data_IF_729926212129
#
_entry.id   IF_729926212129
#
_cell.length_a   1.000
_cell.length_b   1.000
_cell.length_c   1.000
_cell.angle_alpha   90.00
_cell.angle_beta   90.00
_cell.angle_gamma   90.00
#
_symmetry.space_group_name_H-M   'P 1'
#
loop_
_entity.id
_entity.type
_entity.pdbx_description
1 polymer ?
#
# COMPACT_ATOMS: atom_id res chain seq x y z
N UNK A 1 10.75 -22.52 -13.96
CA UNK A 1 9.94 -22.25 -12.63
C UNK A 1 11.39 -21.70 -11.80
N UNK A 2 10.92 -20.16 -11.32
CA UNK A 2 11.28 -19.37 -11.23
C UNK A 2 11.05 -19.24 -9.43
N UNK A 3 11.30 -19.82 -8.81
CA UNK A 3 11.46 -19.64 -7.21
C UNK A 3 11.79 -18.00 -7.15
N UNK A 4 10.68 -17.45 -6.78
CA UNK A 4 10.66 -16.05 -5.91
C UNK A 4 11.25 -16.60 -4.09
N UNK A 5 12.32 -16.64 -4.20
CA UNK A 5 13.13 -16.74 -2.77
C UNK A 5 12.71 -15.41 -2.03
N UNK A 6 12.03 -15.59 -0.55
CA UNK A 6 11.72 -14.28 -0.21
C UNK A 6 13.06 -13.49 0.66
N UNK A 7 13.65 -12.45 0.02
CA UNK A 7 14.85 -11.99 0.42
C UNK A 7 14.38 -11.76 1.67
N UNK A 8 15.30 -12.10 2.64
CA UNK A 8 15.82 -11.89 4.12
C UNK A 8 15.35 -10.43 4.38
N UNK A 9 15.49 -9.15 3.79
CA UNK A 9 16.24 -8.32 4.24
C UNK A 9 14.63 -7.17 4.26
N UNK A 10 13.54 -7.99 4.72
CA UNK A 10 11.67 -6.60 4.86
C UNK A 10 12.53 -6.39 6.35
N UNK A 11 13.35 -5.88 7.16
CA UNK A 11 13.19 -5.27 8.44
C UNK A 11 13.63 -3.55 8.23
N UNK A 12 13.69 -2.79 7.18
CA UNK A 12 13.35 -1.64 6.89
C UNK A 12 12.02 -1.55 7.34
N UNK A 13 11.75 -0.34 8.39
CA UNK A 13 10.85 0.58 8.68
C UNK A 13 10.37 1.14 7.73
N UNK A 14 9.46 0.80 6.92
CA UNK A 14 8.75 1.47 6.04
C UNK A 14 8.13 2.84 6.02
N UNK A 15 8.74 4.06 6.20
CA UNK A 15 8.49 5.37 6.60
C UNK A 15 7.58 5.84 5.40
N UNK A 16 6.34 5.96 4.97
CA UNK A 16 5.71 5.77 4.07
C UNK A 16 5.37 7.38 4.54
N UNK A 17 5.92 8.39 3.85
CA UNK A 17 5.36 9.89 3.53
C UNK A 17 4.20 10.25 2.96
N UNK A 18 3.63 10.84 2.99
CA UNK A 18 2.15 11.50 3.14
C UNK A 18 2.21 11.73 1.31
N UNK A 19 3.30 12.05 1.03
CA UNK A 19 3.04 12.50 -0.51
C UNK A 19 3.48 11.60 -1.64
N UNK A 20 4.34 10.04 -1.10
CA UNK A 20 4.28 8.67 -1.63
C UNK A 20 2.57 7.87 -1.55
N UNK A 21 2.29 7.53 -0.31
CA UNK A 21 0.85 7.95 0.02
C UNK A 21 -0.02 8.38 -1.24
N UNK A 22 0.28 9.48 -1.29
CA UNK A 22 -0.52 10.13 -2.45
C UNK A 22 -0.51 10.13 -3.71
N UNK A 23 0.71 9.68 -4.40
CA UNK A 23 1.12 9.40 -5.43
C UNK A 23 0.49 8.02 -5.76
N UNK A 24 0.15 7.21 -5.14
CA UNK A 24 -1.14 5.98 -5.50
C UNK A 24 -2.17 6.34 -5.67
N UNK A 25 -2.32 7.62 -5.42
CA UNK A 25 -3.82 8.39 -5.41
C UNK A 25 -4.78 8.88 -6.80
N UNK A 26 -3.23 9.38 -7.32
CA UNK A 26 -3.04 10.17 -8.61
C UNK A 26 -2.96 8.60 -10.03
N UNK A 27 -2.83 7.55 -9.83
CA UNK A 27 -2.69 6.22 -10.72
C UNK A 27 -3.82 5.93 -10.99
N UNK A 28 -4.85 6.12 -10.09
CA UNK A 28 -6.30 5.44 -10.65
C UNK A 28 -7.25 6.27 -9.66
N UNK A 29 -8.05 7.13 -10.32
CA UNK A 29 -8.90 7.45 -9.13
C UNK A 29 -10.48 6.80 -9.25
N UNK A 30 -10.63 6.02 -10.39
CA UNK A 30 -11.49 4.91 -10.65
C UNK A 30 -11.47 3.97 -9.70
N UNK A 31 -9.94 3.37 -9.48
CA UNK A 31 -10.23 1.94 -8.37
C UNK A 31 -10.10 2.50 -6.85
N UNK A 32 -10.18 3.91 -6.39
CA UNK A 32 -10.61 3.75 -4.93
C UNK A 32 -12.15 4.43 -4.71
N UNK A 33 -12.66 4.78 -6.08
CA UNK A 33 -14.14 5.17 -6.12
C UNK A 33 -14.88 3.77 -5.89
N UNK A 34 -14.61 3.01 -7.00
CA UNK A 34 -15.45 1.96 -7.72
C UNK A 34 -14.82 0.79 -6.18
N UNK A 35 -14.55 0.70 -5.56
CA UNK A 35 -14.45 -0.38 -3.88
C UNK A 35 -14.31 0.30 -2.93
N UNK A 36 -14.59 1.33 -2.46
CA UNK A 36 -15.23 2.08 -1.39
C UNK A 36 -16.44 2.99 -1.45
N UNK A 37 -17.25 2.38 -1.68
CA UNK A 37 -18.40 3.23 -1.37
C UNK A 37 -18.48 4.05 -0.55
N UNK A 38 -17.53 4.12 0.86
CA UNK A 38 -17.97 4.98 1.84
C UNK A 38 -16.52 5.75 1.61
N UNK A 39 -16.82 7.42 1.08
CA UNK A 39 -15.78 7.72 1.09
C UNK A 39 -15.00 9.28 2.42
N UNK A 40 -16.27 8.60 3.36
CA UNK A 40 -16.05 9.01 4.59
C UNK A 40 -14.16 8.54 5.01
N UNK A 41 -14.18 7.30 5.28
CA UNK A 41 -12.53 6.47 5.70
C UNK A 41 -11.65 6.94 4.55
N UNK A 42 -11.90 7.08 3.38
CA UNK A 42 -10.64 7.98 2.74
C UNK A 42 -10.68 9.00 2.98
N UNK A 43 -11.69 10.00 3.34
CA UNK A 43 -11.14 11.39 3.61
C UNK A 43 -10.26 11.45 5.19
N UNK A 44 -10.84 10.38 5.92
CA UNK A 44 -10.01 10.00 7.58
C UNK A 44 -8.54 10.19 6.86
N UNK A 45 -8.54 8.77 6.12
CA UNK A 45 -6.94 8.27 6.06
C UNK A 45 -6.35 10.10 5.28
N UNK A 46 -7.01 10.63 4.03
CA UNK A 46 -6.23 11.77 3.66
C UNK A 46 -6.17 12.99 4.78
N UNK A 47 -6.77 12.88 6.04
CA UNK A 47 -6.39 14.18 7.17
C UNK A 47 -5.40 13.64 7.76
N UNK A 48 -4.83 12.75 7.86
CA UNK A 48 -3.86 11.71 8.93
C UNK A 48 -2.31 13.03 8.91
N UNK A 49 -1.60 12.93 9.93
CA UNK A 49 -0.46 13.60 9.74
C UNK A 49 0.32 12.25 9.37
N UNK A 50 2.11 12.45 8.96
CA UNK A 50 2.81 11.32 8.63
C UNK A 50 3.15 10.84 10.18
N UNK A 51 2.99 11.61 11.58
CA UNK A 51 3.39 10.68 12.30
C UNK A 51 2.08 9.36 12.32
N UNK A 52 1.09 10.05 12.39
CA UNK A 52 -0.68 9.30 12.58
C UNK A 52 -0.50 7.72 11.73
N UNK A 53 0.40 8.37 9.84
CA UNK A 53 0.17 7.32 9.11
C UNK A 53 1.13 5.98 9.89
N UNK A 54 2.21 6.63 10.30
CA UNK A 54 3.02 5.80 10.62
C UNK A 54 2.47 4.91 12.09
N UNK A 55 1.98 5.78 13.13
CA UNK A 55 1.27 5.10 14.39
C UNK A 55 0.00 3.85 14.08
N UNK A 56 -0.63 4.19 12.49
CA UNK A 56 -1.95 3.46 11.71
C UNK A 56 -1.57 1.70 11.12
N UNK A 57 0.11 2.20 10.53
CA UNK A 57 0.93 1.37 9.86
C UNK A 57 1.48 0.24 11.32
N UNK A 58 1.58 0.67 12.45
CA UNK A 58 2.14 -0.16 13.92
C UNK A 58 0.67 -0.73 13.99
N UNK A 59 -0.26 0.17 14.35
CA UNK A 59 -2.27 -0.66 14.81
C UNK A 59 -1.91 -1.87 13.61
N UNK A 60 -1.92 -1.67 12.34
CA UNK A 60 -2.56 -2.27 10.74
C UNK A 60 -1.46 -3.44 11.18
N UNK A 61 0.12 -3.46 11.22
CA UNK A 61 1.20 -4.46 11.87
C UNK A 61 0.59 -5.37 12.64
N UNK A 62 -0.14 -4.60 13.76
CA UNK A 62 -0.15 -5.98 15.10
C UNK A 62 -1.27 -6.10 14.29
N UNK A 63 -2.26 -6.14 13.60
CA UNK A 63 -3.35 -6.67 13.66
C UNK A 63 -3.24 -7.76 12.41
N UNK A 64 -2.59 -7.32 11.67
CA UNK A 64 -1.68 -8.48 10.80
C UNK A 64 -0.98 -9.55 11.42
N UNK A 65 -0.41 -9.72 12.37
CA UNK A 65 0.12 -10.36 12.89
C UNK A 65 -0.65 -11.42 13.67
N UNK A 66 -1.90 -10.73 14.34
CA UNK A 66 -2.89 -11.69 15.14
C UNK A 66 -3.39 -12.21 14.11
N UNK A 67 -4.05 -12.12 12.94
CA UNK A 67 -4.41 -12.93 11.63
C UNK A 67 -4.00 -14.04 11.09
N UNK A 68 -2.54 -13.80 11.16
CA UNK A 68 -1.84 -14.59 10.53
C UNK A 68 -1.30 -15.96 11.58
N UNK A 69 -1.44 -15.30 12.82
CA UNK A 69 -0.76 -16.83 14.19
C UNK A 69 -2.01 -17.64 13.79
N UNK A 70 -1.21 -18.97 14.23
CA UNK A 70 -2.13 -20.39 14.50
C UNK A 70 -3.04 -20.05 15.74
N UNK A 71 -2.50 -19.63 16.65
CA UNK A 71 -3.42 -19.12 18.06
C UNK A 71 -3.56 -18.03 18.18
N UNK A 72 -4.80 -17.53 18.56
CA UNK A 72 -4.52 -16.38 19.03
C UNK A 72 -3.24 -15.53 19.70
N UNK A 73 -2.72 -15.05 19.68
CA UNK A 73 -1.84 -14.26 20.48
C UNK A 73 -1.88 -13.20 21.49
N UNK A 74 -2.86 -13.22 21.97
CA UNK A 74 -3.50 -12.10 22.50
C UNK A 74 -3.78 -12.66 23.55
N UNK A 75 -3.78 -12.26 25.37
CA UNK A 75 -4.46 -12.89 26.40
C UNK A 75 -5.64 -11.58 26.71
N UNK A 76 -6.95 -12.57 27.11
CA UNK A 76 -8.03 -11.60 27.15
C UNK A 76 -7.92 -10.39 28.17
N UNK A 77 -6.33 -9.48 28.66
CA UNK A 77 -5.95 -8.58 29.20
C UNK A 77 -5.18 -7.80 28.45
N UNK A 78 -5.04 -7.92 27.47
CA UNK A 78 -4.55 -6.88 26.21
C UNK A 78 -6.03 -5.89 25.77
N UNK A 79 -5.54 -5.09 26.47
CA UNK A 79 -6.51 -4.05 25.83
C UNK A 79 -6.40 -3.66 24.54
N UNK A 80 -7.43 -3.47 24.01
CA UNK A 80 -7.84 -3.54 22.61
C UNK A 80 -7.91 -1.64 22.56
N UNK A 81 -7.35 -0.77 23.53
CA UNK A 81 -6.86 0.51 23.64
C UNK A 81 -5.73 0.78 22.07
N UNK A 82 -4.54 -0.23 21.86
CA UNK A 82 -3.50 0.00 20.92
C UNK A 82 -4.73 0.00 19.47
N UNK A 83 -5.32 -0.18 19.32
CA UNK A 83 -6.22 -0.29 18.17
C UNK A 83 -7.06 1.06 17.49
N UNK A 84 -6.33 2.05 18.76
CA UNK A 84 -7.38 3.48 18.64
C UNK A 84 -7.29 3.72 17.30
N UNK A 85 -6.83 3.57 16.34
CA UNK A 85 -6.76 4.67 15.44
C UNK A 85 -7.59 3.61 14.28
N UNK A 86 -7.26 2.55 13.97
CA UNK A 86 -8.58 1.46 13.06
C UNK A 86 -9.72 1.67 13.81
N UNK A 87 -10.11 2.01 14.93
CA UNK A 87 -11.43 1.57 15.38
C UNK A 87 -11.80 3.46 15.14
N UNK A 88 -10.93 4.21 15.05
CA UNK A 88 -11.70 6.12 14.66
C UNK A 88 -11.90 5.79 13.18
N UNK A 89 -10.79 5.21 12.33
CA UNK A 89 -11.04 5.04 11.06
C UNK A 89 -12.31 3.86 10.32
N UNK A 90 -12.14 2.62 11.23
CA UNK A 90 -13.69 1.98 10.70
C UNK A 90 -14.91 2.51 11.63
N UNK A 91 -14.77 3.06 12.66
CA UNK A 91 -15.95 3.69 13.15
C UNK A 91 -16.73 2.81 13.81
N UNK A 92 -15.95 1.38 13.81
CA UNK A 92 -16.43 0.00 14.90
C UNK A 92 -15.52 -0.29 15.82
N UNK A 93 -16.20 -0.72 16.90
CA UNK A 93 -15.21 -0.91 18.06
C UNK A 93 -15.11 -2.10 17.66
N UNK A 94 -14.26 -2.32 16.80
CA UNK A 94 -12.72 -3.84 16.46
C UNK A 94 -11.81 -3.58 17.44
N UNK A 95 -11.97 -5.07 17.85
CA UNK A 95 -11.41 -5.64 18.72
C UNK A 95 -10.22 -7.04 18.15
N UNK A 96 -8.50 -6.96 18.84
CA UNK A 96 -8.11 -8.25 17.81
C UNK A 96 -8.96 -9.64 17.84
N UNK A 97 -9.59 -9.86 18.74
CA UNK A 97 -10.85 -11.24 19.11
C UNK A 97 -11.98 -11.23 17.99
N UNK A 98 -12.25 -10.04 17.29
CA UNK A 98 -12.59 -9.70 16.14
C UNK A 98 -12.17 -9.96 14.82
N UNK A 99 -11.25 -9.30 14.44
CA UNK A 99 -10.05 -10.05 13.54
C UNK A 99 -9.32 -11.23 13.24
N UNK A 100 -9.27 -11.83 14.67
CA UNK A 100 -9.04 -13.18 15.11
C UNK A 100 -10.09 -14.05 14.42
N UNK A 101 -11.50 -13.59 14.13
CA UNK A 101 -12.40 -14.61 14.26
C UNK A 101 -12.57 -14.90 12.98
N UNK A 102 -12.75 -13.34 12.32
CA UNK A 102 -13.03 -13.52 11.42
C UNK A 102 -11.61 -13.68 9.80
N UNK A 103 -10.48 -14.10 10.27
CA UNK A 103 -9.30 -13.91 9.65
C UNK A 103 -9.48 -14.50 8.41
N UNK A 104 -9.88 -15.88 8.23
CA UNK A 104 -10.24 -15.94 6.83
C UNK A 104 -11.02 -15.39 5.89
N UNK A 105 -12.13 -14.36 6.15
CA UNK A 105 -12.82 -13.67 5.11
C UNK A 105 -12.01 -12.29 5.30
N UNK A 106 -11.13 -11.75 6.49
CA UNK A 106 -10.36 -11.00 6.03
C UNK A 106 -9.11 -11.30 5.22
N UNK A 107 -8.10 -12.26 5.59
CA UNK A 107 -7.09 -12.96 4.38
C UNK A 107 -7.76 -12.31 2.88
N UNK A 108 -8.98 -13.68 3.07
CA UNK A 108 -9.13 -13.71 1.65
C UNK A 108 -9.44 -12.43 0.87
N UNK A 109 -10.21 -11.60 1.45
CA UNK A 109 -10.68 -9.79 0.96
C UNK A 109 -9.20 -9.06 0.40
N UNK A 110 -8.30 -9.10 1.29
CA UNK A 110 -7.15 -8.49 1.34
C UNK A 110 -6.23 -8.89 0.00
N UNK A 111 -6.35 -10.50 -0.19
CA UNK A 111 -5.82 -11.34 -1.31
C UNK A 111 -6.22 -10.51 -2.72
N UNK A 112 -8.10 -10.52 -2.42
CA UNK A 112 -8.50 -9.86 -3.47
C UNK A 112 -8.12 -8.71 -3.63
N UNK A 113 -7.82 -8.05 -3.02
CA UNK A 113 -7.21 -6.12 -3.22
C UNK A 113 -5.75 -5.82 -3.44
N UNK A 114 -5.08 -6.98 -3.21
CA UNK A 114 -3.90 -6.90 -3.67
C UNK A 114 -3.84 -7.21 -5.21
N UNK A 115 -4.47 -8.31 -5.55
CA UNK A 115 -4.52 -8.91 -6.96
C UNK A 115 -5.03 -8.39 -7.39
N UNK A 116 -6.05 -7.05 -7.49
CA UNK A 116 -7.25 -6.25 -8.17
C UNK A 116 -6.33 -4.86 -8.05
N UNK A 117 -6.32 -4.16 -7.00
CA UNK A 117 -6.11 -3.09 -6.83
C UNK A 117 -3.77 -3.07 -7.19
N UNK A 118 -3.33 -3.75 -6.41
CA UNK A 118 -1.82 -3.30 -5.89
C UNK A 118 -0.92 -4.18 -7.03
N UNK A 119 -0.85 -5.76 -7.71
CA UNK A 119 -0.59 -5.29 -8.81
C UNK A 119 -1.16 -4.96 -10.45
N UNK A 120 -2.17 -3.97 -10.21
CA UNK A 120 -2.39 -3.39 -11.47
C UNK A 120 -1.92 -1.92 -11.68
N UNK A 121 -1.66 -1.24 -10.20
CA UNK A 121 -0.92 -0.14 -10.10
C UNK A 121 0.64 -0.44 -10.11
N UNK A 122 1.07 -1.54 -9.78
CA UNK A 122 2.55 -1.90 -10.38
C UNK A 122 2.69 -2.10 -11.33
N UNK A 123 1.95 -2.37 -12.03
CA UNK A 123 2.15 -3.04 -13.59
C UNK A 123 2.24 -1.88 -14.24
N UNK A 124 1.04 -0.84 -13.67
CA UNK A 124 1.33 0.20 -14.28
C UNK A 124 2.34 1.02 -13.96
N UNK A 125 2.88 1.18 -12.78
CA UNK A 125 4.46 1.89 -12.50
C UNK A 125 5.15 1.33 -13.39
N UNK A 126 5.91 -0.05 -13.61
CA UNK A 126 6.20 -0.43 -14.06
C UNK A 126 6.48 -0.15 -15.15
N UNK A 127 5.41 0.06 -16.31
CA UNK A 127 5.24 0.39 -17.77
C UNK A 127 5.90 1.58 -17.93
N UNK A 128 5.30 2.42 -16.88
CA UNK A 128 5.35 4.01 -17.21
C UNK A 128 7.31 4.03 -16.60
N UNK A 129 7.76 3.87 -15.85
CA UNK A 129 9.41 3.74 -15.43
C UNK A 129 9.78 3.42 -17.13
N UNK A 130 9.37 2.05 -17.31
CA UNK A 130 10.21 1.67 -19.04
C UNK A 130 9.79 2.39 -20.13
N UNK A 131 8.56 3.02 -20.24
CA UNK A 131 8.06 4.28 -20.96
C UNK A 131 9.44 5.64 -21.09
N UNK A 132 9.28 5.98 -20.06
CA UNK A 132 10.29 6.95 -19.32
C UNK A 132 12.01 6.34 -19.59
N UNK A 133 12.16 5.58 -19.53
CA UNK A 133 13.58 5.26 -20.21
C UNK A 133 13.89 4.46 -21.49
N UNK A 134 13.14 4.45 -22.12
CA UNK A 134 13.07 4.20 -23.48
C UNK A 134 12.71 5.62 -23.92
N UNK A 135 12.31 6.59 -23.68
CA UNK A 135 12.21 7.99 -24.45
C UNK A 135 13.20 8.69 -23.99
N UNK A 136 13.78 8.43 -22.70
CA UNK A 136 15.54 9.13 -22.68
C UNK A 136 16.02 8.36 -23.30
N UNK A 137 16.73 7.17 -23.79
CA UNK A 137 17.03 6.60 -24.73
C UNK A 137 17.25 7.15 -25.99
N UNK A 138 15.81 7.05 -26.47
CA UNK A 138 15.71 7.39 -27.88
C UNK A 138 16.41 9.12 -27.99
N UNK A 139 15.79 9.69 -27.06
CA UNK A 139 16.11 11.32 -26.73
C UNK A 139 17.45 11.73 -26.88
N UNK A 140 18.27 10.96 -25.88
CA UNK A 140 20.26 10.82 -26.06
C UNK A 140 20.51 10.05 -27.26
N UNK A 141 20.00 9.20 -28.11
CA UNK A 141 20.30 8.79 -29.97
C UNK A 141 19.81 9.80 -30.62
N UNK A 142 18.75 10.73 -30.21
CA UNK A 142 18.69 11.97 -31.53
C UNK A 142 19.30 13.27 -31.31
N UNK A 143 19.87 13.34 -30.14
CA UNK A 143 20.90 14.60 -29.73
C UNK A 143 22.01 14.15 -29.90
N UNK A 144 23.01 12.71 -30.08
CA UNK A 144 24.30 12.14 -30.81
C UNK A 144 24.13 12.37 -32.19
N UNK A 145 23.10 12.18 -32.92
CA UNK A 145 22.55 11.90 -34.39
C UNK A 145 22.39 13.04 -35.20
N UNK A 146 21.34 13.99 -33.97
CA UNK A 146 21.13 15.29 -34.85
C UNK A 146 21.38 16.11 -34.91
N UNK A 147 22.38 16.04 -34.20
CA UNK A 147 23.83 17.31 -34.26
C UNK A 147 24.15 17.63 -35.56
N UNK A 148 23.62 17.83 -36.79
CA UNK A 148 23.68 18.38 -37.99
C UNK A 148 25.05 18.81 -38.38
N UNK A 149 26.16 18.30 -38.80
CA UNK A 149 27.43 18.89 -38.92
C UNK A 149 27.62 20.04 -40.17
N UNK A 150 26.55 20.35 -40.74
CA UNK A 150 26.08 21.58 -41.85
C UNK A 150 25.22 22.45 -41.42
N UNK A 151 25.34 22.93 -40.00
CA UNK A 151 25.11 24.31 -39.89
C UNK A 151 26.27 25.20 -39.67
N UNK A 152 26.57 25.91 -40.96
CA UNK A 152 27.72 26.87 -40.30
C UNK A 152 26.75 28.27 -40.45
#
# INVERSE_FOLDING_TARGET
MACFLPSSDVGTNLTLSREEFFKFHNIDPLLGEKQCKDMCMVKKLLQLTDPMINSLADEAMMVLNCIESPQFPYDDAVNDESLSLIKNILHQSTSFKYFYHNRVIIIGAMTKLLDSVCMRVFTHIVKEVQYIKVVREQKLEYDIYGSNPYVR
#
